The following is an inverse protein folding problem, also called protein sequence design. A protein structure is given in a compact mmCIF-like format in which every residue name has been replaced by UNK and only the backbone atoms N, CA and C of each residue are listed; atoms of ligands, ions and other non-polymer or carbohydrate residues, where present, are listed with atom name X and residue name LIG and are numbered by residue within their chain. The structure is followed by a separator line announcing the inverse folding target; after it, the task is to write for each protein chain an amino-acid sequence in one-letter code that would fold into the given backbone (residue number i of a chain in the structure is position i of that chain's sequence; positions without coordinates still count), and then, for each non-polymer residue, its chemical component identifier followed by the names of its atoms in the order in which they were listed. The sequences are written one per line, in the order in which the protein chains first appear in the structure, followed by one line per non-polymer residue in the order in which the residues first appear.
data_IF_859470735595
#
_entry.id   IF_859470735595
#
_cell.length_a   1.000
_cell.length_b   1.000
_cell.length_c   1.000
_cell.angle_alpha   90.00
_cell.angle_beta   90.00
_cell.angle_gamma   90.00
#
_symmetry.space_group_name_H-M   'P 1'
#
loop_
_entity.id
_entity.type
_entity.pdbx_description
1 polymer ?
#
# COMPACT_ATOMS: atom_id res chain seq x y z
N UNK A 1 7.13 18.60 -20.87
CA UNK A 1 5.81 19.05 -21.96
C UNK A 1 5.18 20.60 -21.67
N UNK A 2 6.14 21.11 -22.83
CA UNK A 2 5.70 22.39 -23.08
C UNK A 2 4.27 22.58 -23.57
N UNK A 3 3.88 24.17 -23.65
CA UNK A 3 2.76 24.39 -24.38
C UNK A 3 3.06 25.83 -25.20
N UNK A 4 2.31 25.98 -26.42
CA UNK A 4 2.50 27.02 -27.31
C UNK A 4 1.83 28.39 -26.95
N UNK A 5 2.49 29.25 -26.85
CA UNK A 5 1.59 30.71 -26.08
C UNK A 5 1.83 31.86 -26.56
N UNK A 6 1.19 32.32 -27.37
CA UNK A 6 1.30 33.65 -28.23
C UNK A 6 2.46 34.33 -27.33
N UNK A 7 3.20 34.82 -27.95
CA UNK A 7 4.42 36.09 -27.43
C UNK A 7 4.05 37.36 -27.09
N UNK A 8 3.02 37.99 -27.62
CA UNK A 8 1.91 38.83 -27.48
C UNK A 8 1.10 39.09 -26.02
N UNK A 9 0.46 37.88 -26.56
CA UNK A 9 -0.44 37.04 -25.51
C UNK A 9 -2.29 37.57 -26.07
N UNK A 10 -1.89 37.62 -27.64
CA UNK A 10 -3.15 38.24 -28.17
C UNK A 10 -3.42 37.28 -29.32
N UNK A 11 -2.36 37.59 -30.20
CA UNK A 11 -2.13 36.25 -31.61
C UNK A 11 -0.94 35.31 -31.79
N UNK A 12 -1.74 34.04 -32.21
CA UNK A 12 -0.71 32.64 -32.50
C UNK A 12 0.56 33.18 -33.78
N UNK A 13 0.60 34.24 -34.21
CA UNK A 13 1.72 34.90 -35.20
C UNK A 13 2.88 34.56 -34.75
N UNK A 14 3.40 34.65 -33.54
CA UNK A 14 4.31 34.45 -32.61
C UNK A 14 3.60 33.25 -31.75
N UNK A 15 5.01 32.43 -31.49
CA UNK A 15 4.54 31.96 -29.93
C UNK A 15 5.37 31.43 -29.20
N UNK A 16 5.27 31.27 -28.03
CA UNK A 16 6.80 30.84 -26.93
C UNK A 16 6.35 29.62 -26.36
N UNK A 17 7.23 28.03 -26.33
CA UNK A 17 6.98 27.32 -25.36
C UNK A 17 7.26 27.48 -24.40
N UNK A 18 6.22 27.40 -23.45
CA UNK A 18 6.06 27.46 -21.94
C UNK A 18 5.79 26.44 -21.03
N UNK A 19 6.03 26.38 -20.12
CA UNK A 19 5.77 25.34 -19.22
C UNK A 19 4.29 24.49 -19.16
N UNK A 20 3.69 23.27 -19.56
CA UNK A 20 2.59 23.64 -19.21
C UNK A 20 1.54 23.69 -17.71
N UNK A 21 0.73 24.05 -17.83
CA UNK A 21 -0.15 24.60 -16.63
C UNK A 21 -1.16 23.58 -16.87
N UNK A 22 -2.00 23.63 -15.40
CA UNK A 22 -2.99 22.69 -15.29
C UNK A 22 -4.72 23.13 -15.48
N UNK A 23 -4.69 24.75 -15.69
CA UNK A 23 -5.36 25.27 -16.45
C UNK A 23 -5.37 25.44 -18.19
N UNK A 24 -4.51 25.28 -18.39
CA UNK A 24 -4.12 25.30 -19.68
C UNK A 24 -4.73 23.49 -20.36
N UNK A 25 -4.21 22.69 -19.71
CA UNK A 25 -4.46 21.39 -19.90
C UNK A 25 -6.49 21.04 -19.56
N UNK A 26 -6.48 21.44 -18.60
CA UNK A 26 -8.35 21.06 -18.33
C UNK A 26 -9.02 22.24 -19.37
N UNK A 27 -8.51 23.01 -19.83
CA UNK A 27 -8.92 24.02 -20.95
C UNK A 27 -8.99 23.13 -22.58
N UNK A 28 -7.81 22.48 -22.81
CA UNK A 28 -7.96 21.70 -24.15
C UNK A 28 -8.58 20.68 -23.35
N UNK A 29 -8.69 19.94 -22.26
CA UNK A 29 -9.68 18.65 -22.58
C UNK A 29 -11.00 19.01 -22.03
N UNK A 30 -11.54 20.15 -22.10
CA UNK A 30 -12.88 20.30 -22.15
C UNK A 30 -13.48 21.43 -23.12
N UNK A 31 -12.31 21.17 -24.16
CA UNK A 31 -13.14 21.94 -25.28
C UNK A 31 -13.61 21.16 -26.37
N UNK A 32 -14.83 21.22 -27.17
CA UNK A 32 -15.40 20.12 -27.82
C UNK A 32 -15.13 20.34 -29.42
N UNK A 33 -14.07 22.00 -29.49
CA UNK A 33 -13.80 21.82 -30.58
C UNK A 33 -12.49 20.89 -31.36
N UNK A 34 -11.68 19.88 -30.41
CA UNK A 34 -11.50 19.17 -30.51
C UNK A 34 -11.66 17.88 -30.96
N UNK A 35 -12.76 17.32 -30.40
CA UNK A 35 -13.93 16.68 -31.00
C UNK A 35 -14.66 16.82 -32.22
N UNK A 36 -14.08 17.66 -33.11
CA UNK A 36 -14.90 18.35 -34.46
C UNK A 36 -16.39 18.83 -34.25
N UNK A 37 -16.81 19.35 -32.64
CA UNK A 37 -18.01 19.62 -32.61
C UNK A 37 -17.42 22.00 -32.35
N UNK A 38 -18.26 22.49 -33.28
CA UNK A 38 -19.47 23.55 -32.93
C UNK A 38 -19.83 24.31 -31.95
N UNK A 39 -19.76 24.73 -31.03
CA UNK A 39 -20.83 25.05 -29.57
C UNK A 39 -20.76 26.07 -29.50
N UNK A 40 -21.67 26.72 -28.83
CA UNK A 40 -22.27 28.26 -28.79
C UNK A 40 -22.79 28.05 -27.34
N UNK A 41 -23.30 28.99 -26.81
CA UNK A 41 -23.76 29.60 -25.62
C UNK A 41 -23.68 29.31 -24.24
N UNK A 42 -22.29 28.29 -24.19
CA UNK A 42 -21.63 27.43 -23.00
C UNK A 42 -21.74 28.10 -21.55
N UNK A 43 -22.48 29.25 -21.31
CA UNK A 43 -22.38 29.59 -20.55
C UNK A 43 -23.73 30.82 -19.79
N UNK A 44 -24.62 31.13 -19.15
CA UNK A 44 -25.62 31.83 -19.08
C UNK A 44 -25.09 32.83 -17.51
N UNK A 45 -25.85 33.78 -18.05
CA UNK A 45 -26.44 34.74 -16.71
C UNK A 45 -26.70 34.47 -15.83
N UNK A 46 -26.96 34.75 -14.40
CA UNK A 46 -27.37 34.56 -13.26
C UNK A 46 -28.17 35.92 -12.52
N UNK A 47 -29.29 36.16 -12.02
CA UNK A 47 -29.57 36.91 -11.65
C UNK A 47 -30.27 36.97 -10.32
N UNK A 48 -29.35 37.11 -9.43
CA UNK A 48 -29.94 36.99 -7.96
C UNK A 48 -30.41 38.31 -7.34
N UNK A 49 -31.62 38.50 -6.76
CA UNK A 49 -31.81 39.04 -5.44
C UNK A 49 -31.06 39.32 -4.34
N UNK A 50 -30.32 40.73 -4.33
CA UNK A 50 -29.76 40.26 -2.63
C UNK A 50 -29.80 41.58 -1.93
N UNK A 51 -30.56 41.85 -1.25
CA UNK A 51 -30.57 42.86 -0.08
C UNK A 51 -31.55 44.17 -1.22
N UNK A 52 -32.57 43.34 -1.81
CA UNK A 52 -33.56 44.59 -2.41
C UNK A 52 -33.07 44.74 -3.87
N UNK A 53 -32.22 44.17 -4.36
CA UNK A 53 -31.19 44.75 -5.62
C UNK A 53 -30.74 43.23 -6.52
N UNK A 54 -30.92 43.71 -7.78
CA UNK A 54 -30.98 42.53 -9.05
C UNK A 54 -29.18 42.44 -8.94
N UNK A 55 -28.25 41.43 -8.51
CA UNK A 55 -27.04 41.72 -8.98
C UNK A 55 -26.97 40.67 -9.97
N UNK A 56 -26.21 40.88 -11.02
CA UNK A 56 -25.75 39.90 -12.03
C UNK A 56 -24.21 39.34 -11.52
N UNK A 57 -24.51 37.75 -12.07
CA UNK A 57 -23.33 36.94 -11.83
C UNK A 57 -23.06 36.21 -13.29
N UNK A 58 -21.59 36.31 -13.76
CA UNK A 58 -21.28 35.64 -14.99
C UNK A 58 -20.34 34.35 -14.35
N UNK A 59 -20.18 33.78 -15.66
CA UNK A 59 -19.18 32.26 -15.56
C UNK A 59 -20.18 31.35 -14.86
N UNK A 60 -20.95 31.27 -14.97
CA UNK A 60 -21.70 29.70 -14.92
C UNK A 60 -22.07 29.18 -16.24
N UNK A 61 -21.27 27.89 -16.24
CA UNK A 61 -20.98 27.19 -17.55
C UNK A 61 -22.50 26.08 -17.54
N UNK A 62 -22.87 26.17 -18.67
CA UNK A 62 -24.30 24.96 -19.00
C UNK A 62 -24.08 23.99 -19.14
N UNK A 63 -24.78 22.94 -19.12
CA UNK A 63 -24.69 21.27 -19.40
C UNK A 63 -24.70 21.52 -20.64
N UNK A 64 -23.84 20.11 -21.15
CA UNK A 64 -23.79 20.67 -22.95
C UNK A 64 -25.15 20.03 -23.56
N UNK A 65 -26.67 19.64 -23.03
CA UNK A 65 -27.45 19.33 -23.63
C UNK A 65 -28.23 20.89 -23.16
N UNK A 66 -27.80 22.07 -22.76
CA UNK A 66 -28.58 22.98 -22.20
C UNK A 66 -27.68 24.22 -22.90
N UNK A 67 -26.65 23.93 -24.06
CA UNK A 67 -26.01 24.84 -24.95
C UNK A 67 -26.82 25.48 -26.37
N UNK A 68 -26.54 26.52 -26.50
CA UNK A 68 -27.73 26.55 -27.41
C UNK A 68 -27.18 26.19 -28.98
N UNK A 69 -26.37 26.25 -29.42
CA UNK A 69 -25.68 25.73 -30.33
C UNK A 69 -24.82 24.73 -29.71
N UNK A 70 -24.89 23.17 -30.70
CA UNK A 70 -23.62 21.94 -30.58
C UNK A 70 -24.17 21.46 -31.87
N UNK A 71 -23.48 21.46 -32.66
CA UNK A 71 -23.10 20.79 -33.83
C UNK A 71 -21.71 19.90 -33.94
N UNK A 72 -22.17 18.64 -33.82
CA UNK A 72 -21.03 17.67 -33.99
C UNK A 72 -20.91 17.61 -35.38
N UNK A 73 -19.52 17.05 -35.29
CA UNK A 73 -19.03 16.82 -37.36
C UNK A 73 -18.53 18.49 -37.91
N UNK A 74 -18.61 19.47 -37.40
CA UNK A 74 -18.55 20.12 -38.13
C UNK A 74 -17.63 20.73 -38.61
N UNK A 75 -16.29 19.29 -38.24
CA UNK A 75 -15.41 19.47 -38.93
C UNK A 75 -14.17 18.64 -38.65
N UNK A 76 -12.98 18.24 -39.05
CA UNK A 76 -12.03 16.86 -38.66
C UNK A 76 -11.68 17.60 -36.83
N UNK A 77 -11.92 16.68 -35.91
CA UNK A 77 -11.46 16.41 -34.99
C UNK A 77 -10.28 15.92 -34.52
N UNK A 78 -9.33 16.14 -33.46
CA UNK A 78 -8.16 15.06 -33.22
C UNK A 78 -8.80 13.84 -32.48
N UNK A 79 -9.80 14.06 -32.01
CA UNK A 79 -10.51 12.86 -31.05
C UNK A 79 -12.25 12.86 -31.75
N UNK A 80 -12.57 11.68 -31.47
CA UNK A 80 -14.15 11.54 -31.90
C UNK A 80 -14.81 11.56 -30.65
N UNK A 81 -16.38 12.12 -31.08
CA UNK A 81 -17.42 13.03 -30.03
C UNK A 81 -17.19 11.53 -28.88
N UNK A 82 -17.80 9.99 -28.81
CA UNK A 82 -17.89 9.36 -28.08
C UNK A 82 -16.30 9.16 -27.13
N UNK A 83 -14.96 9.67 -27.45
CA UNK A 83 -13.73 9.38 -26.53
C UNK A 83 -13.92 10.64 -26.08
N UNK A 84 -14.42 12.20 -26.54
CA UNK A 84 -14.58 13.54 -25.74
C UNK A 84 -15.63 12.93 -24.70
N UNK A 85 -16.77 12.42 -25.02
CA UNK A 85 -17.31 12.25 -23.75
C UNK A 85 -17.26 11.47 -22.46
N UNK A 86 -16.98 10.29 -23.39
CA UNK A 86 -15.69 9.80 -22.14
C UNK A 86 -14.65 10.07 -21.34
N UNK A 87 -14.28 11.26 -21.73
CA UNK A 87 -13.19 11.86 -21.17
C UNK A 87 -13.46 13.13 -20.47
N UNK A 88 -14.83 13.50 -20.73
CA UNK A 88 -15.67 14.65 -19.47
C UNK A 88 -15.97 13.92 -18.22
N UNK A 89 -16.44 12.66 -18.85
CA UNK A 89 -17.24 11.70 -17.93
C UNK A 89 -15.36 11.43 -16.77
N UNK A 90 -14.54 10.68 -17.14
CA UNK A 90 -13.22 10.59 -16.31
C UNK A 90 -12.76 12.13 -15.53
N UNK A 91 -13.17 13.30 -16.32
CA UNK A 91 -12.57 14.72 -15.77
C UNK A 91 -13.73 14.50 -14.65
N UNK A 92 -15.01 14.53 -14.78
CA UNK A 92 -16.28 14.77 -13.77
C UNK A 92 -15.56 14.03 -12.57
N UNK A 93 -15.57 12.36 -13.14
CA UNK A 93 -14.97 11.50 -11.75
C UNK A 93 -13.87 12.14 -11.12
N UNK A 94 -12.82 12.68 -11.24
CA UNK A 94 -11.54 12.91 -10.89
C UNK A 94 -11.52 14.48 -10.25
N UNK A 95 -12.83 15.01 -10.18
CA UNK A 95 -13.01 16.72 -10.10
C UNK A 95 -13.11 16.55 -8.30
N UNK A 96 -12.21 17.43 -7.67
CA UNK A 96 -11.58 17.26 -6.28
C UNK A 96 -12.91 18.18 -5.76
N UNK A 97 -13.20 17.55 -4.65
CA UNK A 97 -14.23 18.57 -3.73
C UNK A 97 -15.75 18.61 -4.25
N UNK A 98 -16.57 18.22 -5.09
CA UNK A 98 -17.76 17.82 -5.31
C UNK A 98 -18.48 16.82 -4.79
N UNK A 99 -19.56 16.88 -4.22
CA UNK A 99 -20.62 15.40 -4.21
C UNK A 99 -20.34 14.51 -4.99
N UNK A 100 -19.86 13.08 -4.99
CA UNK A 100 -20.34 12.37 -5.43
C UNK A 100 -18.87 11.96 -6.17
N UNK A 101 -17.83 13.02 -6.33
CA UNK A 101 -16.66 12.71 -7.04
C UNK A 101 -15.53 11.81 -6.11
N UNK A 102 -15.31 10.43 -6.43
CA UNK A 102 -14.47 9.59 -5.88
C UNK A 102 -13.08 10.26 -6.58
N UNK A 103 -12.11 10.84 -6.04
CA UNK A 103 -11.15 11.48 -6.12
C UNK A 103 -9.78 10.27 -6.73
N UNK A 104 -9.46 11.06 -7.50
CA UNK A 104 -8.01 9.89 -8.26
C UNK A 104 -7.56 8.81 -7.23
N UNK A 105 -6.84 8.44 -7.69
CA UNK A 105 -5.82 7.55 -7.07
C UNK A 105 -4.49 8.27 -6.83
N UNK A 106 -4.33 8.63 -6.04
CA UNK A 106 -3.09 10.09 -5.94
C UNK A 106 -2.08 9.33 -5.25
N UNK A 107 -1.50 8.29 -4.63
CA UNK A 107 -0.71 6.93 -3.92
C UNK A 107 -0.31 7.95 -2.26
N UNK A 108 -1.43 8.83 -2.06
CA UNK A 108 -1.06 9.09 -0.46
C UNK A 108 -1.20 7.68 0.54
N UNK A 109 -0.34 8.01 1.67
CA UNK A 109 -0.72 7.17 2.65
C UNK A 109 -2.06 6.74 2.92
N UNK A 110 -3.12 7.53 2.89
CA UNK A 110 -4.47 6.79 3.08
C UNK A 110 -5.12 6.11 2.30
N UNK A 111 -5.13 4.51 2.27
CA UNK A 111 -5.85 3.90 0.96
C UNK A 111 -7.15 4.43 0.51
N UNK A 112 -8.33 5.14 1.53
CA UNK A 112 -9.62 5.44 1.88
C UNK A 112 -9.72 6.79 1.16
N UNK A 113 -8.46 7.77 0.78
CA UNK A 113 -8.93 8.90 0.41
C UNK A 113 -9.55 9.47 -0.25
N UNK A 114 -10.77 9.77 0.00
CA UNK A 114 -12.26 10.62 -0.76
C UNK A 114 -13.05 9.08 -1.22
N UNK A 115 -12.93 8.11 -0.30
CA UNK A 115 -13.73 7.11 -0.60
C UNK A 115 -14.73 6.99 0.72
N UNK A 116 -14.44 7.31 1.91
CA UNK A 116 -15.36 7.41 3.12
C UNK A 116 -16.15 8.46 3.28
N UNK A 117 -17.40 8.19 3.63
CA UNK A 117 -18.58 9.16 3.80
C UNK A 117 -18.89 9.23 5.30
N UNK A 118 -19.48 9.79 6.23
CA UNK A 118 -19.49 9.57 7.41
C UNK A 118 -21.42 9.52 7.35
N UNK A 119 -21.75 8.37 8.09
CA UNK A 119 -23.29 7.73 8.74
C UNK A 119 -24.01 8.23 9.26
N UNK A 120 -23.56 9.43 10.30
CA UNK A 120 -24.48 10.44 10.79
C UNK A 120 -24.58 11.73 9.71
N UNK A 121 -23.84 12.15 9.00
CA UNK A 121 -24.34 13.05 8.06
C UNK A 121 -24.02 12.94 6.77
N UNK A 122 -23.56 11.88 6.46
CA UNK A 122 -23.38 11.88 4.48
C UNK A 122 -22.27 12.01 4.36
N UNK A 123 -21.59 13.33 5.16
CA UNK A 123 -20.36 13.81 4.19
C UNK A 123 -18.78 13.43 3.82
N UNK A 124 -18.59 13.65 3.36
CA UNK A 124 -17.05 12.69 2.79
C UNK A 124 -16.34 13.23 4.23
N UNK A 125 -15.38 12.01 4.40
CA UNK A 125 -14.52 12.11 5.58
C UNK A 125 -12.98 12.98 5.27
N UNK A 126 -12.77 13.86 5.60
CA UNK A 126 -11.25 14.06 5.60
C UNK A 126 -10.02 13.43 6.16
N UNK A 127 -8.96 13.15 5.32
CA UNK A 127 -7.61 12.72 5.54
C UNK A 127 -6.68 13.77 6.03
N UNK A 128 -6.42 13.32 7.76
CA UNK A 128 -5.63 14.40 8.71
C UNK A 128 -4.20 13.10 8.67
N UNK A 129 -3.14 13.97 8.53
CA UNK A 129 -1.76 13.22 9.02
C UNK A 129 -1.52 13.52 10.25
N UNK A 130 -1.49 12.45 11.52
CA UNK A 130 -1.12 13.20 12.51
C UNK A 130 0.54 12.05 13.14
N UNK A 131 1.14 12.97 13.95
CA UNK A 131 2.31 12.33 14.49
C UNK A 131 3.60 13.15 13.60
N UNK A 132 5.02 12.81 14.02
CA UNK A 132 6.16 13.14 13.03
C UNK A 132 6.00 12.70 11.87
N UNK A 133 6.15 13.29 10.83
CA UNK A 133 6.70 13.35 9.50
C UNK A 133 7.04 12.03 8.76
N UNK A 134 6.22 11.32 8.10
CA UNK A 134 5.21 12.19 7.34
C UNK A 134 3.95 11.48 7.84
N UNK A 135 3.79 11.10 8.97
CA UNK A 135 2.60 11.13 9.88
C UNK A 135 1.56 10.05 9.45
N UNK A 136 0.71 9.41 10.61
CA UNK A 136 -0.37 8.49 10.24
C UNK A 136 -1.44 8.92 10.07
N UNK A 137 -2.17 8.07 8.81
CA UNK A 137 -3.56 8.88 8.60
C UNK A 137 -4.46 8.74 9.33
N UNK A 138 -5.28 9.75 9.89
CA UNK A 138 -6.85 9.58 10.40
C UNK A 138 -7.88 10.18 9.63
N UNK A 139 -9.09 9.51 9.60
CA UNK A 139 -10.54 9.92 8.78
C UNK A 139 -10.88 10.75 9.78
N UNK A 140 -11.30 12.43 9.67
CA UNK A 140 -12.48 12.26 10.40
C UNK A 140 -13.70 13.04 9.57
N UNK A 141 -14.41 13.47 10.43
CA UNK A 141 -15.62 14.32 9.78
C UNK A 141 -15.51 15.87 10.37
N UNK A 142 -15.39 16.64 9.66
CA UNK A 142 -14.12 17.89 9.61
C UNK A 142 -15.28 18.83 9.67
N UNK A 143 -16.20 18.84 8.36
CA UNK A 143 -17.09 20.03 7.99
C UNK A 143 -18.08 20.28 9.20
N UNK A 144 -18.67 19.64 9.63
CA UNK A 144 -19.73 20.24 10.72
C UNK A 144 -18.68 20.97 11.33
N UNK A 145 -17.80 21.23 11.96
CA UNK A 145 -16.69 21.60 12.89
C UNK A 145 -16.70 22.95 12.28
N UNK A 146 -15.66 22.73 10.88
CA UNK A 146 -15.07 24.09 10.06
C UNK A 146 -16.50 24.75 9.83
N UNK A 147 -17.31 24.43 9.40
CA UNK A 147 -18.81 25.30 8.90
C UNK A 147 -19.60 26.07 10.03
N UNK A 148 -19.36 25.28 11.25
CA UNK A 148 -20.72 25.56 12.10
C UNK A 148 -19.99 25.82 13.70
N UNK A 149 -18.88 25.39 13.63
CA UNK A 149 -18.35 25.22 14.85
C UNK A 149 -18.91 24.23 15.72
N UNK A 150 -19.72 23.37 15.30
CA UNK A 150 -20.05 22.31 15.81
C UNK A 150 -19.06 21.09 16.20
N UNK A 151 -18.96 20.46 17.14
CA UNK A 151 -18.50 19.00 17.19
C UNK A 151 -18.69 18.14 16.47
N UNK A 152 -17.28 17.47 16.06
CA UNK A 152 -16.89 16.50 15.05
C UNK A 152 -17.80 15.35 15.16
N UNK A 153 -18.19 15.01 14.33
CA UNK A 153 -19.95 14.06 13.95
C UNK A 153 -18.95 12.49 14.56
N UNK A 154 -17.54 12.06 13.88
CA UNK A 154 -16.98 10.81 14.41
C UNK A 154 -15.14 11.41 14.19
N UNK A 155 -14.68 10.68 14.19
CA UNK A 155 -13.36 10.29 13.77
C UNK A 155 -12.61 9.00 14.39
N UNK A 156 -11.43 8.66 13.36
CA UNK A 156 -10.43 7.30 13.68
C UNK A 156 -9.33 7.11 13.09
N UNK A 157 -8.56 6.58 13.23
CA UNK A 157 -7.46 6.34 12.95
C UNK A 157 -7.08 5.07 11.79
N UNK A 158 -6.75 5.67 10.71
CA UNK A 158 -6.46 4.88 9.42
C UNK A 158 -5.67 3.62 9.16
N UNK A 159 -4.50 3.25 9.58
CA UNK A 159 -3.68 2.19 9.33
C UNK A 159 -4.74 0.83 9.70
N UNK A 160 -5.78 0.90 10.58
CA UNK A 160 -6.60 -0.18 10.96
C UNK A 160 -7.37 -0.24 9.55
N UNK A 161 -8.34 0.43 9.32
CA UNK A 161 -9.15 0.75 8.62
C UNK A 161 -8.61 0.02 6.94
N UNK A 162 -7.60 0.60 7.14
CA UNK A 162 -7.13 0.20 5.71
C UNK A 162 -6.52 -1.02 5.52
N UNK A 163 -5.57 -1.82 6.66
CA UNK A 163 -5.40 -3.08 6.64
C UNK A 163 -6.78 -3.76 6.59
N UNK A 164 -8.04 -3.70 7.36
CA UNK A 164 -9.08 -4.64 7.66
C UNK A 164 -9.66 -4.20 6.42
N UNK A 165 -9.84 -3.20 5.60
CA UNK A 165 -10.39 -3.21 4.06
C UNK A 165 -9.52 -4.28 2.61
N UNK A 166 -8.38 -3.92 3.00
CA UNK A 166 -7.54 -4.46 2.19
C UNK A 166 -7.56 -6.20 2.46
N UNK A 167 -8.36 -6.49 3.42
CA UNK A 167 -8.38 -8.02 3.53
C UNK A 167 -9.69 -8.34 3.40
N UNK A 168 -10.98 -7.28 3.93
CA UNK A 168 -12.30 -7.91 3.17
C UNK A 168 -12.23 -7.74 1.41
N UNK A 169 -11.23 -7.00 0.77
CA UNK A 169 -11.35 -6.99 -0.44
C UNK A 169 -10.77 -8.40 -1.36
N UNK A 170 -9.81 -9.01 -0.60
CA UNK A 170 -9.15 -10.43 -0.66
C UNK A 170 -10.25 -11.36 -0.48
N UNK A 171 -10.77 -11.45 0.36
CA UNK A 171 -11.64 -12.45 0.71
C UNK A 171 -12.98 -12.08 -0.07
N UNK A 172 -13.38 -10.87 -0.86
CA UNK A 172 -14.40 -10.71 -1.72
C UNK A 172 -14.51 -10.90 -2.99
N UNK A 173 -13.02 -11.00 -3.41
CA UNK A 173 -12.21 -11.39 -4.79
C UNK A 173 -12.29 -12.61 -5.05
N UNK A 174 -11.24 -13.47 -4.19
CA UNK A 174 -11.17 -14.41 -3.91
C UNK A 174 -11.63 -15.94 -4.75
N UNK A 175 -13.41 -15.61 -4.82
CA UNK A 175 -14.07 -16.58 -5.26
C UNK A 175 -14.63 -16.37 -6.83
N UNK A 176 -14.13 -14.97 -6.91
CA UNK A 176 -13.68 -14.40 -8.49
C UNK A 176 -12.87 -14.50 -9.10
N UNK A 177 -11.79 -14.41 -8.43
CA UNK A 177 -10.45 -14.28 -8.60
C UNK A 177 -9.57 -15.00 -10.01
N UNK A 178 -10.46 -16.42 -10.50
CA UNK A 178 -9.82 -17.57 -11.61
C UNK A 178 -11.03 -16.85 -12.91
N UNK A 179 -12.23 -16.86 -12.51
CA UNK A 179 -12.85 -16.12 -13.60
C UNK A 179 -12.19 -14.52 -14.40
N UNK A 180 -12.39 -13.80 -13.16
CA UNK A 180 -11.29 -12.59 -13.61
C UNK A 180 -10.41 -12.21 -14.33
N UNK A 181 -9.45 -13.98 -13.94
CA UNK A 181 -8.15 -13.66 -14.30
C UNK A 181 -7.91 -14.66 -15.91
N UNK A 182 -9.09 -15.48 -16.33
CA UNK A 182 -9.50 -15.90 -17.60
C UNK A 182 -9.75 -14.51 -18.45
N UNK A 183 -10.80 -13.61 -17.80
CA UNK A 183 -11.25 -12.86 -18.88
C UNK A 183 -9.98 -11.93 -18.93
N UNK A 184 -9.33 -11.41 -17.83
CA UNK A 184 -8.08 -10.88 -18.26
C UNK A 184 -7.36 -10.79 -19.30
N UNK A 185 -6.54 -12.21 -19.54
CA UNK A 185 -5.70 -13.17 -20.63
C UNK A 185 -6.64 -13.15 -21.26
N UNK A 186 -8.19 -13.33 -22.18
CA UNK A 186 -8.51 -12.78 -23.26
C UNK A 186 -9.02 -11.58 -23.16
N UNK A 187 -8.77 -10.76 -22.28
CA UNK A 187 -8.54 -9.25 -22.98
C UNK A 187 -7.36 -8.48 -23.32
N UNK A 188 -6.04 -9.63 -22.56
CA UNK A 188 -4.86 -9.19 -23.04
C UNK A 188 -4.76 -9.97 -24.42
N UNK A 189 -4.72 -10.54 -24.77
CA UNK A 189 -4.75 -11.39 -26.25
C UNK A 189 -5.69 -10.59 -27.10
N UNK A 190 -7.10 -9.88 -27.00
CA UNK A 190 -7.51 -9.25 -27.87
C UNK A 190 -6.66 -7.62 -27.84
N UNK A 191 -6.25 -7.33 -26.68
CA UNK A 191 -5.23 -5.88 -27.25
C UNK A 191 -4.31 -6.40 -27.69
N UNK A 192 -3.55 -7.45 -27.58
CA UNK A 192 -2.35 -7.59 -28.44
C UNK A 192 -2.74 -8.06 -30.29
N UNK A 193 -4.01 -8.50 -30.13
CA UNK A 193 -4.25 -8.77 -31.58
C UNK A 193 -4.67 -7.48 -32.42
N UNK A 194 -5.11 -6.70 -31.17
CA UNK A 194 -5.79 -5.26 -31.81
C UNK A 194 -3.91 -4.19 -32.04
N UNK A 195 -3.24 -4.84 -31.48
CA UNK A 195 -1.96 -4.01 -31.58
C UNK A 195 -1.02 -4.47 -32.92
N UNK A 196 -1.63 -5.74 -33.09
CA UNK A 196 -1.08 -6.58 -34.68
C UNK A 196 -1.59 -6.07 -35.06
N UNK A 197 -2.76 -5.73 -35.58
CA UNK A 197 -4.21 -5.36 -36.49
C UNK A 197 -3.38 -4.31 -36.73
N UNK A 198 -3.09 -3.14 -35.67
CA UNK A 198 -2.51 -1.80 -36.47
C UNK A 198 -1.79 -1.81 -37.25
N UNK A 199 -0.54 -2.21 -36.70
CA UNK A 199 0.70 -2.81 -37.44
C UNK A 199 0.79 -3.07 -38.91
N UNK A 200 -0.28 -4.11 -39.14
CA UNK A 200 -0.59 -4.67 -40.43
C UNK A 200 -1.31 -3.81 -41.23
N UNK A 201 -2.35 -2.71 -40.71
CA UNK A 201 -2.59 -1.81 -41.47
C UNK A 201 -1.49 -1.03 -41.46
N UNK A 202 -1.08 -0.33 -41.26
CA UNK A 202 0.58 0.14 -41.09
C UNK A 202 1.27 -0.01 -42.58
N UNK A 203 1.59 -1.43 -42.35
CA UNK A 203 2.23 -1.87 -43.33
C UNK A 203 1.30 -2.09 -44.84
N UNK A 204 0.09 -2.02 -44.98
CA UNK A 204 -0.91 -2.34 -45.89
C UNK A 204 -0.42 -1.10 -46.24
N UNK A 205 -1.13 0.21 -45.99
CA UNK A 205 -1.16 1.65 -45.85
C UNK A 205 0.32 1.86 -46.94
N UNK A 206 1.46 1.84 -46.26
CA UNK A 206 2.70 1.51 -47.05
C UNK A 206 2.98 0.88 -48.15
N UNK A 207 2.71 -0.63 -48.24
CA UNK A 207 2.58 -0.81 -49.54
C UNK A 207 1.95 -0.40 -50.67
N UNK A 208 0.50 0.08 -50.34
CA UNK A 208 -0.23 0.82 -51.31
C UNK A 208 0.76 1.88 -51.73
N UNK A 209 1.14 3.06 -50.71
CA UNK A 209 1.68 4.54 -50.94
C UNK A 209 2.74 4.21 -52.14
N UNK A 210 3.61 3.13 -51.40
CA UNK A 210 5.05 2.15 -52.18
C UNK A 210 4.21 2.23 -54.01
N UNK A 211 3.34 1.31 -54.15
CA UNK A 211 2.16 0.89 -55.45
C UNK A 211 1.92 2.26 -56.10
N UNK A 212 1.67 2.80 -55.52
CA UNK A 212 1.21 4.48 -56.10
C UNK A 212 2.50 5.46 -56.47
N UNK A 213 3.24 5.27 -55.73
CA UNK A 213 4.53 6.18 -55.85
C UNK A 213 5.24 5.38 -57.37
N UNK A 214 5.54 4.19 -57.24
CA UNK A 214 5.93 3.88 -58.41
C UNK A 214 5.00 3.64 -59.71
N UNK A 215 4.00 3.73 -59.39
CA UNK A 215 2.22 4.03 -60.78
C UNK A 215 3.41 5.53 -60.87
N UNK A 216 3.42 6.49 -60.45
CA UNK A 216 3.84 7.96 -60.70
C UNK A 216 5.31 7.42 -61.08
N UNK A 217 6.22 7.47 -60.81
CA UNK A 217 7.49 7.31 -61.41
C UNK A 217 7.44 6.93 -62.99
N UNK A 218 6.63 5.67 -63.31
CA UNK A 218 6.58 5.23 -64.59
C UNK A 218 5.98 5.80 -65.35
N UNK A 219 5.24 6.57 -64.86
CA UNK A 219 3.97 7.54 -66.18
C UNK A 219 4.61 8.51 -66.16
N UNK A 220 6.05 9.23 -65.36
CA UNK A 220 6.49 10.40 -65.93
C UNK A 220 7.45 10.47 -66.99
N UNK A 221 7.77 11.77 -67.56
CA UNK A 221 8.15 11.53 -68.99
C UNK A 221 9.54 11.49 -68.97
N UNK A 222 10.50 10.68 -69.35
CA UNK A 222 12.19 11.34 -68.70
C UNK A 222 12.67 12.48 -69.33
N UNK A 223 12.52 13.37 -69.98
CA UNK A 223 12.86 14.81 -70.37
C UNK A 223 12.65 15.62 -69.22
N UNK A 224 11.64 14.93 -68.17
CA UNK A 224 11.28 15.93 -67.11
C UNK A 224 12.26 15.53 -65.57
N UNK A 225 14.23 15.42 -66.39
CA UNK A 225 14.71 15.18 -64.99
C UNK A 225 14.91 15.35 -63.66
N UNK A 226 14.44 16.79 -63.47
CA UNK A 226 13.92 16.94 -62.25
C UNK A 226 13.17 16.64 -61.33
N UNK A 227 12.17 15.92 -62.20
CA UNK A 227 11.06 15.80 -61.05
C UNK A 227 11.12 14.03 -61.40
N UNK A 228 11.69 13.61 -62.00
CA UNK A 228 12.28 11.67 -62.27
C UNK A 228 12.80 11.57 -61.29
N UNK A 229 13.94 12.75 -60.95
CA UNK A 229 14.77 12.21 -59.76
C UNK A 229 14.43 12.46 -58.35
N UNK A 230 13.06 13.50 -58.42
CA UNK A 230 12.21 13.70 -56.86
C UNK A 230 11.05 12.04 -57.12
N UNK A 231 10.49 12.13 -57.81
CA UNK A 231 9.83 10.51 -57.64
C UNK A 231 10.80 9.40 -57.52
N UNK A 232 11.96 9.08 -57.81
CA UNK A 232 12.69 8.58 -57.45
C UNK A 232 13.20 8.26 -56.23
N UNK A 233 13.50 9.51 -55.66
CA UNK A 233 13.55 9.75 -54.13
C UNK A 233 12.47 9.76 -53.33
N UNK A 234 11.21 10.18 -53.85
CA UNK A 234 10.13 9.54 -52.70
C UNK A 234 9.40 8.20 -52.82
N UNK A 235 9.75 7.35 -53.84
CA UNK A 235 9.72 5.99 -53.98
C UNK A 235 10.66 4.96 -53.75
N UNK A 236 11.57 5.33 -52.96
CA UNK A 236 12.61 4.82 -52.25
C UNK A 236 12.40 5.19 -50.92
N UNK A 237 11.63 6.50 -50.60
CA UNK A 237 11.25 6.95 -49.22
C UNK A 237 10.15 5.58 -48.55
N UNK A 238 9.34 5.52 -49.43
CA UNK A 238 8.05 4.98 -49.79
C UNK A 238 8.27 3.14 -49.44
N UNK A 239 9.46 2.48 -49.83
CA UNK A 239 10.20 1.51 -50.29
C UNK A 239 10.61 1.28 -48.72
N UNK A 240 11.54 2.38 -48.19
CA UNK A 240 12.15 2.41 -46.84
C UNK A 240 11.31 2.24 -45.44
N UNK A 241 10.13 2.94 -45.94
CA UNK A 241 8.65 2.78 -44.93
C UNK A 241 8.40 1.64 -44.78
N UNK A 242 8.13 0.63 -46.57
CA UNK A 242 7.60 -1.07 -46.29
C UNK A 242 8.38 -1.91 -44.96
N UNK A 243 9.80 -1.76 -45.34
CA UNK A 243 10.81 -2.48 -44.81
C UNK A 243 10.56 -2.63 -43.13
N UNK A 244 10.85 -0.66 -42.94
CA UNK A 244 10.40 -0.65 -41.68
C UNK A 244 8.80 -0.66 -40.71
N UNK A 245 7.78 -0.77 -41.87
CA UNK A 245 6.54 -1.12 -41.18
C UNK A 245 6.95 -3.31 -40.99
N UNK A 246 7.48 -3.87 -41.83
CA UNK A 246 7.16 -5.14 -42.05
C UNK A 246 8.48 -5.44 -40.81
N UNK A 247 9.55 -5.01 -40.82
CA UNK A 247 9.99 -5.57 -39.41
C UNK A 247 9.48 -5.04 -38.43
N UNK A 248 8.65 -4.48 -38.09
CA UNK A 248 7.68 -3.96 -36.78
C UNK A 248 6.71 -4.29 -36.95
N UNK A 249 6.12 -5.72 -37.87
CA UNK A 249 5.24 -6.41 -37.81
C UNK A 249 5.83 -7.65 -37.41
N UNK A 250 7.08 -8.00 -37.72
CA UNK A 250 8.23 -9.35 -37.30
C UNK A 250 7.88 -9.25 -35.98
N UNK A 251 8.76 -8.23 -35.34
CA UNK A 251 9.05 -8.35 -33.82
C UNK A 251 7.81 -8.34 -33.20
N UNK A 252 6.96 -8.05 -33.75
CA UNK A 252 5.21 -8.37 -33.04
C UNK A 252 4.74 -10.09 -32.98
N UNK A 253 5.64 -10.40 -34.08
CA UNK A 253 4.92 -11.64 -34.34
C UNK A 253 5.97 -12.94 -33.76
N UNK A 254 7.14 -12.83 -33.15
CA UNK A 254 8.20 -13.40 -31.75
C UNK A 254 7.08 -13.70 -31.25
N UNK A 255 6.91 -14.57 -30.89
CA UNK A 255 6.53 -15.61 -29.44
C UNK A 255 7.18 -14.60 -28.11
N UNK A 256 6.00 -14.50 -27.27
CA UNK A 256 6.83 -14.28 -25.67
C UNK A 256 6.95 -15.41 -26.17
N UNK A 257 8.50 -16.35 -25.00
CA UNK A 257 8.82 -17.15 -24.93
C UNK A 257 8.21 -17.91 -24.18
N UNK A 258 7.55 -18.97 -24.50
CA UNK A 258 6.93 -20.27 -24.19
C UNK A 258 6.32 -19.62 -22.90
N UNK A 259 5.20 -19.25 -22.42
CA UNK A 259 4.73 -19.16 -21.02
C UNK A 259 3.17 -20.29 -21.07
N UNK A 260 3.57 -20.92 -20.62
CA UNK A 260 2.85 -22.41 -20.00
C UNK A 260 1.19 -21.08 -19.69
N UNK A 261 -0.03 -21.47 -20.17
CA UNK A 261 -1.45 -20.75 -19.80
C UNK A 261 -1.08 -20.89 -18.26
N UNK A 262 -1.08 -19.44 -17.71
CA UNK A 262 -0.78 -19.24 -16.61
C UNK A 262 -1.65 -19.76 -15.35
N UNK A 263 -1.34 -21.00 -14.71
CA UNK A 263 -1.36 -21.79 -13.64
C UNK A 263 -2.19 -20.65 -12.22
N UNK A 264 -3.47 -20.98 -12.48
CA UNK A 264 -4.36 -19.53 -11.71
C UNK A 264 -4.48 -20.42 -10.03
N UNK A 265 -4.32 -22.00 -9.83
CA UNK A 265 -3.93 -22.46 -8.69
C UNK A 265 -3.46 -21.28 -7.61
N UNK A 266 -3.85 -20.76 -6.72
CA UNK A 266 -3.35 -19.81 -5.77
C UNK A 266 -3.36 -18.61 -6.43
N UNK A 267 -4.30 -18.12 -7.27
CA UNK A 267 -4.52 -16.84 -7.60
C UNK A 267 -4.70 -16.09 -6.22
N UNK A 268 -5.64 -16.18 -5.27
CA UNK A 268 -5.60 -15.41 -4.30
C UNK A 268 -4.41 -15.31 -2.77
N UNK A 269 -3.91 -16.26 -3.27
CA UNK A 269 -2.46 -15.97 -2.61
C UNK A 269 -1.52 -14.93 -3.07
N UNK A 270 -1.50 -14.96 -4.36
CA UNK A 270 -0.72 -13.98 -5.62
C UNK A 270 -1.55 -12.74 -5.23
N UNK A 271 -2.58 -12.81 -5.31
CA UNK A 271 -3.11 -11.26 -5.19
C UNK A 271 -2.99 -10.81 -3.35
N UNK A 272 -2.84 -11.19 -2.89
CA UNK A 272 -2.34 -10.74 -1.27
C UNK A 272 -0.82 -10.86 -1.30
N UNK A 273 -0.12 -11.30 -1.83
CA UNK A 273 1.25 -11.15 -2.15
C UNK A 273 1.67 -10.24 -3.24
N UNK A 274 0.67 -9.79 -4.06
CA UNK A 274 1.01 -8.57 -5.03
C UNK A 274 0.72 -7.16 -4.32
N UNK A 275 -0.79 -7.58 -3.69
CA UNK A 275 -1.10 -6.25 -2.85
C UNK A 275 0.09 -6.01 -1.85
N UNK A 276 0.69 -6.84 -1.36
CA UNK A 276 1.23 -6.57 0.14
C UNK A 276 3.60 -6.32 -0.46
N UNK A 277 3.50 -6.60 -2.23
CA UNK A 277 4.61 -6.44 -2.41
C UNK A 277 5.48 -4.73 -2.20
N UNK A 278 6.30 -4.87 -2.52
CA UNK A 278 7.03 -3.71 -2.06
C UNK A 278 7.11 -2.85 -3.09
N UNK A 279 6.99 -3.17 -4.21
CA UNK A 279 7.26 -2.40 -5.15
C UNK A 279 5.97 -1.65 -5.82
N UNK A 280 4.84 -2.30 -5.25
CA UNK A 280 3.35 -1.55 -5.91
C UNK A 280 3.19 -0.61 -4.79
N UNK A 281 3.44 0.86 -5.69
CA UNK A 281 2.60 2.05 -5.21
C UNK A 281 1.16 1.65 -4.58
N UNK A 282 1.09 2.71 -3.59
CA UNK A 282 -0.13 3.02 -2.87
C UNK A 282 -1.09 3.71 -4.08
N UNK A 283 -0.94 4.33 -5.28
CA UNK A 283 -1.65 4.56 -6.09
C UNK A 283 -2.25 3.60 -6.73
N UNK A 284 -1.27 2.37 -7.22
CA UNK A 284 -2.40 1.44 -7.62
C UNK A 284 -3.05 0.69 -6.44
N UNK A 285 -2.95 0.61 -5.77
CA UNK A 285 -3.77 0.32 -4.42
C UNK A 285 -5.24 0.77 -4.47
N UNK A 286 -4.81 2.54 -4.88
CA UNK A 286 -6.22 3.27 -4.33
C UNK A 286 -7.35 3.41 -5.71
N UNK A 287 -6.49 2.60 -6.93
CA UNK A 287 -7.16 2.50 -8.13
C UNK A 287 -8.00 1.16 -8.04
N UNK A 288 -7.31 0.20 -7.85
CA UNK A 288 -7.94 -1.12 -7.70
C UNK A 288 -9.15 -0.87 -6.35
N UNK A 289 -9.49 -0.04 -5.26
CA UNK A 289 -10.10 -0.28 -4.67
C UNK A 289 -11.46 0.73 -5.26
N UNK A 290 -10.76 1.78 -5.98
CA UNK A 290 -12.26 2.40 -6.42
C UNK A 290 -12.58 1.52 -8.00
N UNK A 291 -11.84 0.74 -8.45
CA UNK A 291 -12.72 -0.18 -9.17
C UNK A 291 -13.39 -1.10 -8.57
N UNK A 292 -13.48 -1.68 -7.26
CA UNK A 292 -14.29 -2.34 -6.90
C UNK A 292 -15.69 -2.27 -5.92
N UNK A 293 -15.09 -0.68 -5.42
CA UNK A 293 -15.89 -0.14 -4.44
C UNK A 293 -16.64 0.83 -4.92
N UNK A 294 -17.78 1.31 -4.93
CA UNK A 294 -18.67 2.37 -5.21
C UNK A 294 -18.60 3.50 -4.07
N UNK A 295 -18.98 3.25 -2.79
CA UNK A 295 -18.38 3.88 -1.52
C UNK A 295 -18.59 3.04 -0.17
N UNK A 296 -17.76 3.61 0.88
CA UNK A 296 -18.08 2.99 1.86
C UNK A 296 -18.45 4.30 2.67
N UNK A 297 -19.99 3.72 3.90
CA UNK A 297 -20.37 4.60 5.31
C UNK A 297 -19.57 4.09 6.58
N UNK A 298 -19.00 4.93 6.61
CA UNK A 298 -17.88 4.99 8.34
C UNK A 298 -18.88 5.61 9.30
N UNK A 299 -19.11 4.52 10.50
CA UNK A 299 -19.66 5.00 11.95
C UNK A 299 -18.68 4.40 12.78
N UNK A 300 -19.06 4.98 13.94
CA UNK A 300 -18.36 4.94 15.16
C UNK A 300 -19.58 4.23 16.23
N UNK A 301 -19.73 3.33 16.46
CA UNK A 301 -19.96 2.29 17.40
C UNK A 301 -19.19 2.57 19.34
N UNK A 302 -19.64 3.74 20.03
CA UNK A 302 -18.90 4.19 20.95
C UNK A 302 -19.28 3.52 22.22
N UNK A 303 -20.07 2.62 21.84
CA UNK A 303 -20.57 2.33 23.54
C UNK A 303 -19.61 0.06 23.18
N UNK A 304 -19.53 -0.19 21.70
CA UNK A 304 -18.79 -1.22 21.54
C UNK A 304 -17.01 -1.03 21.33
N UNK A 305 -16.91 0.45 21.03
CA UNK A 305 -15.97 0.86 20.56
C UNK A 305 -15.57 0.19 19.23
N UNK A 306 -16.04 0.34 18.30
CA UNK A 306 -16.08 -0.17 17.22
C UNK A 306 -15.94 1.11 15.71
N UNK A 307 -15.37 0.96 14.94
CA UNK A 307 -15.82 1.50 13.76
C UNK A 307 -16.15 0.80 13.08
N UNK A 308 -17.65 1.10 12.24
CA UNK A 308 -18.66 0.26 11.51
C UNK A 308 -18.82 0.60 10.02
N UNK A 309 -18.14 0.13 9.15
CA UNK A 309 -18.09 -0.03 7.67
C UNK A 309 -18.98 -0.66 7.30
N UNK A 310 -19.94 0.06 6.50
CA UNK A 310 -20.83 -0.68 5.14
C UNK A 310 -19.81 -0.20 3.75
N UNK A 311 -19.73 -1.33 3.21
CA UNK A 311 -18.70 -0.94 2.12
C UNK A 311 -19.71 -1.93 1.17
N UNK A 312 -20.59 -0.60 -0.38
CA UNK A 312 -20.79 -0.48 -1.10
C UNK A 312 -19.90 -1.26 -2.14
N UNK A 313 -20.22 -2.63 -2.40
CA UNK A 313 -19.45 -2.68 -4.11
C UNK A 313 -20.27 -2.36 -5.13
N UNK A 314 -19.39 -2.19 -6.23
CA UNK A 314 -19.66 -2.05 -7.73
C UNK A 314 -20.70 -3.26 -8.21
N UNK A 315 -20.60 -4.34 -7.89
CA UNK A 315 -21.50 -5.31 -7.83
C UNK A 315 -23.24 -5.66 -7.09
N UNK A 316 -23.70 -4.02 -6.30
CA UNK A 316 -24.79 -3.80 -5.86
C UNK A 316 -24.68 -5.05 -4.49
N UNK A 317 -23.63 -5.61 -4.00
CA UNK A 317 -23.32 -6.40 -2.81
C UNK A 317 -23.14 -5.11 -1.80
N UNK A 318 -23.19 -5.63 -0.24
CA UNK A 318 -23.14 -4.86 0.36
C UNK A 318 -22.20 -5.72 1.69
N UNK A 319 -21.04 -4.88 2.33
CA UNK A 319 -20.51 -6.08 3.66
C UNK A 319 -20.52 -4.92 4.65
N UNK A 320 -20.54 -5.55 5.44
CA UNK A 320 -20.45 -4.74 6.81
C UNK A 320 -19.24 -5.28 7.82
N UNK A 321 -17.93 -4.16 7.63
CA UNK A 321 -17.35 -4.72 8.72
C UNK A 321 -16.99 -3.95 10.09
N UNK A 322 -16.43 -4.69 10.94
CA UNK A 322 -16.60 -4.17 12.45
C UNK A 322 -15.00 -4.04 13.17
N UNK A 323 -14.45 -2.79 12.90
CA UNK A 323 -12.94 -2.67 13.45
C UNK A 323 -12.74 -2.15 14.64
N UNK A 324 -11.88 -2.80 15.96
CA UNK A 324 -11.98 -2.44 17.20
C UNK A 324 -11.02 -0.80 17.07
N UNK A 325 -12.09 0.10 17.28
CA UNK A 325 -11.33 1.52 17.91
C UNK A 325 -10.37 1.52 19.64
N UNK A 326 -9.16 1.88 19.43
CA UNK A 326 -8.57 2.13 20.32
C UNK A 326 -8.91 3.44 21.19
N UNK A 327 -8.73 2.81 22.76
CA UNK A 327 -9.09 4.55 23.58
C UNK A 327 -7.92 5.13 23.28
N UNK A 328 -8.49 6.69 23.60
CA UNK A 328 -7.08 7.33 23.38
C UNK A 328 -6.14 7.09 24.90
N UNK A 329 -4.61 7.46 24.06
CA UNK A 329 -3.84 6.49 24.93
C UNK A 329 -3.48 4.74 24.50
N UNK A 330 -4.62 4.45 23.93
CA UNK A 330 -4.25 3.02 23.47
C UNK A 330 -3.58 2.89 22.27
N UNK A 331 -2.24 2.13 22.22
CA UNK A 331 -1.61 2.01 21.10
C UNK A 331 -1.16 0.72 20.60
N UNK A 332 -0.76 0.41 19.46
CA UNK A 332 -0.45 -0.86 19.06
C UNK A 332 0.60 -1.62 20.13
N UNK A 333 1.83 -0.67 20.17
CA UNK A 333 2.90 -1.25 21.55
C UNK A 333 2.44 -1.98 22.46
N UNK A 334 1.87 -2.36 22.67
CA UNK A 334 1.60 -3.16 24.13
C UNK A 334 2.41 -4.17 24.15
N UNK A 335 2.53 -4.22 25.61
CA UNK A 335 3.63 -5.20 25.98
C UNK A 335 3.31 -6.86 25.79
N UNK A 336 3.12 -7.33 24.82
CA UNK A 336 2.89 -8.69 24.80
C UNK A 336 2.87 -9.56 26.03
N UNK A 337 1.03 -10.15 25.96
CA UNK A 337 0.23 -11.00 26.81
C UNK A 337 1.41 -12.04 27.53
N UNK A 338 2.38 -12.53 26.65
CA UNK A 338 3.33 -13.72 27.39
C UNK A 338 4.67 -12.68 28.28
N UNK A 339 4.88 -12.03 27.70
CA UNK A 339 5.87 -10.59 28.46
C UNK A 339 4.76 -11.11 29.65
N UNK A 340 3.79 -10.42 29.86
CA UNK A 340 3.17 -10.09 30.73
C UNK A 340 3.17 -11.17 31.96
N UNK A 341 2.79 -12.64 31.69
CA UNK A 341 2.53 -13.90 32.13
C UNK A 341 4.08 -14.03 33.19
N UNK A 342 5.32 -13.59 32.01
CA UNK A 342 6.44 -14.24 32.62
C UNK A 342 6.66 -13.02 34.13
N UNK A 343 6.39 -11.81 33.26
CA UNK A 343 6.42 -10.70 34.41
C UNK A 343 6.17 -11.27 36.00
N UNK A 344 5.00 -11.60 36.16
CA UNK A 344 3.61 -11.85 36.45
C UNK A 344 4.18 -12.81 37.45
N UNK A 345 4.87 -13.95 36.74
CA UNK A 345 5.20 -14.93 37.75
C UNK A 345 6.47 -15.16 38.60
N UNK A 346 7.52 -14.03 37.88
CA UNK A 346 8.71 -13.61 38.33
C UNK A 346 8.54 -12.38 39.28
N UNK A 347 7.65 -11.42 39.15
CA UNK A 347 7.94 -10.25 40.11
C UNK A 347 7.95 -10.30 41.28
N UNK A 348 7.11 -11.21 42.41
CA UNK A 348 7.41 -10.87 43.56
C UNK A 348 8.48 -11.96 43.92
N UNK A 349 9.74 -12.34 43.49
CA UNK A 349 10.96 -13.55 43.49
C UNK A 349 11.95 -12.97 42.97
N UNK A 350 11.70 -12.25 42.09
CA UNK A 350 13.05 -11.88 41.10
C UNK A 350 13.25 -10.39 40.76
N UNK A 351 14.32 -9.89 41.00
CA UNK A 351 14.55 -8.19 40.07
C UNK A 351 14.29 -8.13 38.68
N UNK A 352 13.71 -6.60 38.66
CA UNK A 352 13.90 -6.39 37.28
C UNK A 352 14.73 -6.74 36.20
N UNK A 353 15.61 -6.76 36.58
CA UNK A 353 17.31 -6.98 36.29
C UNK A 353 17.17 -8.51 35.73
N UNK A 354 16.78 -9.54 36.70
CA UNK A 354 16.70 -10.58 36.22
C UNK A 354 15.22 -11.25 35.49
N UNK A 355 14.32 -10.60 35.40
CA UNK A 355 13.27 -10.56 34.85
C UNK A 355 12.88 -10.17 33.17
N UNK A 356 14.07 -9.06 32.78
CA UNK A 356 14.50 -8.36 31.86
C UNK A 356 15.32 -9.58 30.81
N UNK A 357 16.48 -10.29 31.89
CA UNK A 357 17.61 -11.31 31.11
C UNK A 357 16.73 -12.38 30.92
N UNK A 358 15.73 -12.90 31.40
CA UNK A 358 14.87 -13.78 31.21
C UNK A 358 13.82 -13.59 30.47
N UNK A 359 13.13 -12.33 29.86
CA UNK A 359 12.36 -12.46 28.49
C UNK A 359 12.93 -12.54 27.62
N UNK A 360 14.66 -11.70 27.98
CA UNK A 360 15.34 -11.52 26.16
C UNK A 360 16.14 -12.98 25.98
N UNK A 361 16.74 -14.06 27.34
CA UNK A 361 16.96 -14.90 26.95
C UNK A 361 15.83 -16.51 26.31
N UNK A 362 14.62 -15.80 26.50
CA UNK A 362 12.89 -16.62 25.78
C UNK A 362 12.77 -16.06 24.28
N UNK A 363 13.46 -14.76 23.98
CA UNK A 363 13.47 -14.04 22.38
C UNK A 363 12.28 -13.40 22.25
N UNK A 364 11.57 -13.07 23.57
CA UNK A 364 10.94 -12.12 23.84
C UNK A 364 10.56 -10.64 23.46
N UNK A 365 10.33 -10.12 22.81
CA UNK A 365 10.38 -8.53 22.47
C UNK A 365 9.42 -7.66 22.78
N UNK A 366 9.64 -6.65 23.35
CA UNK A 366 8.92 -5.46 23.78
C UNK A 366 7.90 -5.46 22.52
N UNK A 367 6.45 -4.74 22.58
CA UNK A 367 5.46 -4.38 21.68
C UNK A 367 5.81 -3.14 20.79
N UNK A 368 7.18 -2.96 20.99
CA UNK A 368 7.64 -1.85 20.10
C UNK A 368 9.28 -2.29 19.52
N UNK A 369 9.34 -3.78 19.58
CA UNK A 369 10.78 -5.08 18.89
C UNK A 369 11.70 -4.00 19.78
N UNK A 370 12.02 -4.20 21.21
CA UNK A 370 13.23 -3.57 21.46
C UNK A 370 13.51 -4.53 22.87
N UNK A 371 14.71 -4.89 22.78
CA UNK A 371 15.08 -5.57 24.50
C UNK A 371 14.61 -4.88 25.08
N UNK A 372 14.52 -5.89 26.59
CA UNK A 372 14.05 -5.70 27.89
C UNK A 372 15.04 -5.06 28.19
N UNK A 373 15.12 -4.35 29.28
CA UNK A 373 15.85 -3.93 30.34
C UNK A 373 15.04 -3.31 31.87
N UNK A 374 15.82 -3.97 32.69
CA UNK A 374 15.07 -3.46 33.96
C UNK A 374 13.89 -2.11 34.26
N UNK A 375 15.00 -0.85 33.64
CA UNK A 375 13.89 0.12 33.55
C UNK A 375 12.30 -0.50 32.86
N UNK A 376 12.48 -1.16 31.41
CA UNK A 376 11.05 -1.07 30.94
C UNK A 376 10.51 -2.23 31.06
N UNK A 377 10.88 -3.27 32.26
CA UNK A 377 9.98 -4.04 32.85
C UNK A 377 9.56 -3.29 34.50
N UNK A 378 10.47 -2.23 34.74
CA UNK A 378 9.26 -1.90 36.01
C UNK A 378 8.70 -0.81 35.66
N UNK A 379 8.68 0.04 34.46
CA UNK A 379 7.77 1.02 34.21
C UNK A 379 6.46 -0.25 33.32
N UNK A 380 6.74 -1.09 32.49
CA UNK A 380 5.87 -2.47 32.16
C UNK A 380 4.80 -2.28 33.41
N UNK A 381 5.38 -2.85 34.80
CA UNK A 381 4.94 -3.37 35.86
C UNK A 381 4.16 -2.87 36.23
N UNK A 382 4.14 -1.71 36.29
CA UNK A 382 3.93 -0.22 37.44
C UNK A 382 2.35 0.03 36.14
N UNK A 383 2.68 -0.07 35.06
CA UNK A 383 1.27 0.31 34.19
C UNK A 383 0.25 -0.77 34.29
N UNK A 384 0.48 -2.19 34.78
CA UNK A 384 -0.01 -3.29 34.74
C UNK A 384 -0.06 -3.97 36.25
N UNK A 385 -0.17 -2.51 37.12
CA UNK A 385 -0.62 -3.08 39.02
C UNK A 385 0.31 -4.07 39.16
N UNK A 386 1.31 -4.64 38.78
CA UNK A 386 2.30 -6.17 39.10
C UNK A 386 3.19 -5.05 40.05
N UNK A 387 2.88 -5.85 41.58
CA UNK A 387 3.88 -5.12 42.58
C UNK A 387 5.41 -5.69 42.03
N UNK A 388 6.36 -4.85 42.74
CA UNK A 388 8.04 -4.77 42.63
C UNK A 388 8.32 -6.32 43.60
N UNK A 389 9.87 -6.86 43.38
CA UNK A 389 10.27 -7.68 44.10
C UNK A 389 10.60 -6.98 45.16
N UNK A 390 10.05 -7.39 46.57
CA UNK A 390 10.34 -7.36 47.49
C UNK A 390 11.85 -7.83 48.23
N UNK A 391 13.01 -6.56 48.16
CA UNK A 391 14.59 -7.39 48.64
C UNK A 391 14.30 -7.66 50.01
N UNK A 392 12.99 -7.07 50.76
CA UNK A 392 13.54 -7.34 52.14
C UNK A 392 12.97 -8.72 52.34
N UNK A 393 12.27 -9.72 51.57
CA UNK A 393 11.97 -10.82 52.32
C UNK A 393 13.01 -12.03 51.16
N UNK A 394 13.85 -12.64 51.71
CA UNK A 394 14.42 -13.57 51.62
C UNK A 394 14.53 -14.69 52.75
N UNK A 395 13.10 -15.20 52.52
CA UNK A 395 13.40 -16.45 53.48
C UNK A 395 14.23 -17.50 53.84
N UNK A 396 15.08 -16.96 53.19
CA UNK A 396 16.35 -18.28 53.15
C UNK A 396 16.37 -19.51 52.99
N UNK A 397 15.01 -20.18 52.45
CA UNK A 397 14.26 -21.53 52.09
C UNK A 397 14.61 -21.81 50.48
N UNK A 398 14.85 -20.39 50.55
CA UNK A 398 14.90 -20.98 48.35
C UNK A 398 16.35 -19.91 47.93
N UNK A 399 17.32 -20.73 47.52
CA UNK A 399 18.43 -19.93 47.08
C UNK A 399 19.03 -20.04 45.70
N UNK A 400 19.51 -19.12 45.14
CA UNK A 400 20.20 -18.83 43.88
C UNK A 400 21.63 -19.84 43.74
N UNK A 401 21.55 -20.32 42.65
CA UNK A 401 22.68 -21.19 42.39
C UNK A 401 24.27 -20.66 43.01
N UNK A 402 24.26 -18.39 42.90
CA UNK A 402 25.26 -17.96 43.81
C UNK A 402 25.13 -18.30 45.04
N UNK A 403 24.22 -18.10 45.63
CA UNK A 403 23.67 -17.71 46.94
C UNK A 403 24.36 -20.24 47.25
N UNK A 404 23.85 -20.98 46.65
CA UNK A 404 24.02 -22.54 47.07
C UNK A 404 25.84 -22.70 46.81
N UNK A 405 26.11 -22.30 45.44
CA UNK A 405 27.54 -22.41 45.45
C UNK A 405 28.24 -21.57 46.53
N UNK A 406 28.04 -20.45 47.30
CA UNK A 406 28.62 -20.17 48.39
C UNK A 406 28.73 -20.92 49.79
N UNK A 407 27.38 -21.59 49.73
CA UNK A 407 27.03 -22.30 51.14
C UNK A 407 27.30 -23.31 51.00
N UNK A 408 27.72 -24.05 49.76
CA UNK A 408 28.70 -25.42 49.78
C UNK A 408 29.96 -25.05 49.54
N UNK A 409 30.59 -23.75 49.21
CA UNK A 409 32.24 -23.16 48.97
C UNK A 409 32.50 -24.38 47.84
N UNK A 410 31.95 -24.18 46.43
CA UNK A 410 31.99 -24.51 45.16
C UNK A 410 31.68 -23.61 44.22
N UNK A 411 32.12 -23.19 43.05
CA UNK A 411 31.78 -22.82 42.32
C UNK A 411 30.31 -23.26 41.17
N UNK A 412 29.51 -21.75 41.10
CA UNK A 412 28.10 -22.20 40.37
C UNK A 412 27.89 -23.15 38.81
N UNK A 413 29.12 -23.18 38.30
CA UNK A 413 29.31 -24.53 37.01
C UNK A 413 29.17 -25.65 37.98
N UNK A 414 29.57 -25.82 39.00
CA UNK A 414 29.83 -27.52 39.88
C UNK A 414 28.09 -27.66 40.12
N UNK A 415 27.52 -26.47 40.61
CA UNK A 415 25.77 -26.48 40.74
C UNK A 415 25.17 -26.82 39.63
N UNK A 416 25.39 -25.85 38.36
CA UNK A 416 24.79 -26.11 37.14
C UNK A 416 24.81 -27.69 36.90
N UNK A 417 26.16 -28.36 36.93
CA UNK A 417 26.13 -29.75 36.68
C UNK A 417 25.65 -30.77 37.29
N UNK A 418 25.40 -30.27 38.87
CA UNK A 418 24.59 -30.97 39.67
C UNK A 418 22.84 -31.13 39.30
N UNK A 419 22.33 -29.96 38.84
CA UNK A 419 21.45 -29.49 38.68
C UNK A 419 21.15 -30.50 36.66
N UNK A 420 21.37 -30.17 35.74
CA UNK A 420 21.70 -31.02 34.97
C UNK A 420 21.57 -32.62 35.11
N UNK A 421 22.32 -33.01 35.69
CA UNK A 421 22.79 -34.36 36.05
C UNK A 421 21.79 -34.80 37.25
N UNK A 422 20.47 -33.94 37.53
CA UNK A 422 19.29 -34.60 38.23
C UNK A 422 19.66 -34.72 39.80
N UNK A 423 20.64 -34.34 40.34
CA UNK A 423 21.26 -34.76 41.58
C UNK A 423 21.17 -33.61 42.75
N UNK A 424 20.86 -32.90 42.00
CA UNK A 424 20.09 -31.71 42.80
C UNK A 424 18.99 -31.07 42.17
N UNK A 425 17.98 -31.23 43.12
CA UNK A 425 16.11 -30.97 42.65
C UNK A 425 16.11 -29.31 43.06
N UNK A 426 16.40 -28.87 41.57
CA UNK A 426 15.92 -27.20 41.26
C UNK A 426 14.89 -27.06 40.17
N UNK A 427 14.30 -25.37 40.81
CA UNK A 427 13.27 -25.08 39.78
C UNK A 427 13.40 -24.47 39.25
N UNK A 428 13.00 -23.99 37.75
CA UNK A 428 12.60 -22.91 37.35
C UNK A 428 11.04 -22.25 37.29
N UNK A 429 11.20 -21.28 37.30
CA UNK A 429 8.80 -20.61 37.43
C UNK A 429 8.92 -20.39 35.83
N UNK A 430 9.74 -20.37 35.19
CA UNK A 430 9.51 -19.93 33.51
C UNK A 430 10.96 -20.59 33.04
N UNK A 431 11.27 -21.29 31.73
CA UNK A 431 12.35 -21.10 30.94
C UNK A 431 13.01 -20.66 30.44
N UNK A 432 14.46 -20.56 31.43
CA UNK A 432 15.33 -19.16 31.32
C UNK A 432 15.05 -18.68 32.37
N UNK A 433 14.36 -18.50 33.60
CA UNK A 433 14.25 -17.86 34.94
C UNK A 433 15.55 -18.22 35.73
N UNK A 434 16.25 -17.61 36.56
CA UNK A 434 17.32 -18.31 37.56
C UNK A 434 16.87 -19.54 38.37
N UNK A 435 17.67 -20.68 38.44
CA UNK A 435 17.29 -21.73 39.29
C UNK A 435 16.91 -21.54 40.56
N UNK A 436 15.85 -21.88 41.52
CA UNK A 436 15.38 -22.10 41.71
C UNK A 436 15.70 -23.20 43.23
N UNK A 437 16.78 -23.69 44.16
CA UNK A 437 17.28 -24.62 44.91
C UNK A 437 16.56 -23.97 46.65
N UNK A 438 15.69 -25.61 46.85
CA UNK A 438 15.61 -25.60 48.39
C UNK A 438 16.69 -25.81 49.22
N UNK A 439 17.07 -24.75 50.52
CA UNK A 439 18.42 -24.69 51.06
C UNK A 439 18.35 -26.18 51.83
N UNK A 440 17.58 -26.98 52.13
CA UNK A 440 17.38 -28.42 52.51
C UNK A 440 17.89 -29.34 51.24
N UNK A 441 17.91 -29.43 50.29
CA UNK A 441 18.10 -29.83 49.12
C UNK A 441 20.08 -30.07 49.09
N UNK A 442 20.59 -29.01 49.48
CA UNK A 442 21.77 -28.62 49.86
C UNK A 442 22.69 -29.78 51.01
N UNK A 443 21.76 -29.90 51.76
CA UNK A 443 21.71 -31.18 53.06
C UNK A 443 21.72 -32.71 52.44
N UNK A 444 20.97 -32.98 51.18
CA UNK A 444 20.92 -34.32 50.67
C UNK A 444 22.46 -35.29 50.96
N UNK A 445 22.70 -36.30 51.61
CA UNK A 445 23.68 -36.79 50.98
C UNK A 445 24.16 -37.49 50.33
N UNK A 446 23.42 -37.83 48.62
CA UNK A 446 23.63 -37.77 47.53
C UNK A 446 24.53 -36.53 46.75
N UNK A 447 23.84 -35.41 47.43
CA UNK A 447 24.82 -34.12 46.92
C UNK A 447 26.34 -33.68 47.14
N UNK A 448 25.90 -34.05 49.10
CA UNK A 448 27.32 -34.11 49.47
C UNK A 448 28.35 -34.68 48.98
N UNK A 449 28.00 -36.37 48.44
CA UNK A 449 29.02 -37.41 48.40
C UNK A 449 29.13 -36.77 46.57
N UNK A 450 28.31 -36.32 46.07
CA UNK A 450 28.68 -36.09 44.51
C UNK A 450 29.65 -34.90 44.62
N UNK A 451 29.70 -33.89 45.50
CA UNK A 451 30.72 -32.93 45.68
C UNK A 451 31.73 -33.07 46.27
N UNK A 452 31.73 -34.44 47.20
CA UNK A 452 33.31 -35.14 47.36
C UNK A 452 33.95 -35.64 46.99
N UNK A 453 33.20 -36.48 45.96
CA UNK A 453 33.84 -37.40 44.30
C UNK A 453 34.20 -36.26 43.30
N UNK A 454 35.05 -35.66 43.52
CA UNK A 454 35.71 -34.39 42.91
C UNK A 454 36.32 -35.35 42.09
N UNK A 455 35.73 -35.26 41.29
CA UNK A 455 36.42 -35.60 39.34
C UNK A 455 37.33 -34.99 38.82
N UNK A 456 38.16 -34.42 39.12
CA UNK A 456 39.24 -33.55 38.42
C UNK A 456 38.52 -32.74 37.43
N UNK A 457 39.37 -31.66 36.65
CA UNK A 457 38.36 -31.04 35.57
C UNK A 457 38.58 -31.94 34.71
N UNK A 458 37.12 -32.07 33.77
CA UNK A 458 37.11 -32.95 32.61
C UNK A 458 38.39 -32.37 31.83
N UNK A 459 39.32 -32.84 31.68
CA UNK A 459 39.73 -32.40 30.60
C UNK A 459 39.01 -33.95 29.19
N UNK A 460 38.17 -32.93 28.70
CA UNK A 460 37.67 -33.77 27.23
C UNK A 460 39.02 -34.15 27.01
N UNK A 461 39.37 -35.39 26.92
CA UNK A 461 40.47 -36.38 25.97
C UNK A 461 39.77 -35.54 24.38
N UNK A 462 40.40 -35.22 23.50
CA UNK A 462 39.65 -34.82 22.24
C UNK A 462 39.78 -35.75 21.20
N UNK A 463 38.59 -36.79 21.44
CA UNK A 463 38.06 -38.20 20.27
C UNK A 463 37.93 -37.21 19.15
N UNK A 464 39.16 -37.13 18.55
CA UNK A 464 39.21 -36.87 16.98
C UNK A 464 39.65 -34.77 17.27
N UNK A 465 40.83 -34.78 17.37
CA UNK A 465 41.31 -33.45 16.47
C UNK A 465 42.12 -34.18 15.91
N UNK A 466 42.30 -33.62 14.87
CA UNK A 466 43.10 -33.98 13.69
C UNK A 466 44.12 -32.66 13.37
N UNK A 467 45.34 -33.34 14.03
CA UNK A 467 46.45 -32.64 13.93
C UNK A 467 46.88 -31.75 12.72
N UNK A 468 46.80 -30.08 13.26
CA UNK A 468 46.82 -28.83 11.93
C UNK A 468 48.33 -28.74 11.65
N UNK A 469 49.30 -29.64 11.81
CA UNK A 469 50.90 -29.53 11.80
C UNK A 469 50.77 -31.00 10.99
N UNK A 470 51.69 -30.88 9.93
CA UNK A 470 52.34 -32.27 9.13
C UNK A 470 53.96 -32.24 10.46
N UNK A 471 54.06 -33.64 10.40
CA UNK A 471 55.09 -33.75 10.60
C UNK A 471 55.87 -33.98 9.81
N UNK A 472 57.32 -32.60 9.89
CA UNK A 472 58.43 -32.55 9.31
C UNK A 472 59.78 -32.04 10.10
#
# INVERSE_FOLDING_TARGET
MFFPRPSDGKRLTSFEWQPIRYRNVIGLLKNPFYAGAYAYGKSEKRVTVVDGRARKSYGHGKAFDDWEVLIREHHEGYIDWAEFERNQVSLACNTYGRSGGQKSGRGGRALLSGMITCGRCGRGLAVVYVGLAPGRPMYRCDRPNLMLGLPRCLGFGGARIDAAIAEEIVRVVEPVAIEAALEAERMHHQRQNERRRILELDLQQAQYDAGLAERRYAACDPDNRLIVAQLEKNWEAALRRVEECRARVSEADLPPGADQAPDFTGLADDLVRAWNAPGVATRTRQQILRTLIADIIADVDDSNREVVLTIHWKGGQHSVLRVRKPKTGEHGCQTPDQALAVMKQMATRYSDDDIAATLNRMGIRTGQNKTWTAHRVSSSRRVQGIHAFRSAEKDGQRLTMKEAAKCLEVTSHVIRRLIVDRILPAEQVVPGAPWQIKASHLQNQEVIKAIRNRNGPCRAEPQKQISMFPDT
#
